data_IF_710082351398
#
_entry.id   IF_710082351398
#
_cell.length_a   1.000
_cell.length_b   1.000
_cell.length_c   1.000
_cell.angle_alpha   90.00
_cell.angle_beta   90.00
_cell.angle_gamma   90.00
#
_symmetry.space_group_name_H-M   'P 1'
#
loop_
_entity.id
_entity.type
_entity.pdbx_description
1 polymer ?
#
# COMPACT_ATOMS: atom_id res chain seq x y z
N UNK A 1 -15.08 -14.66 -26.79
CA UNK A 1 -16.38 -13.85 -27.01
C UNK A 1 -17.00 -15.04 -26.69
N UNK A 2 -18.25 -14.30 -26.04
CA UNK A 2 -19.37 -14.87 -25.66
C UNK A 2 -20.74 -14.91 -26.75
N UNK A 3 -21.07 -15.32 -27.52
CA UNK A 3 -22.09 -15.04 -27.83
C UNK A 3 -23.55 -14.77 -27.04
N UNK A 4 -23.95 -13.56 -27.54
CA UNK A 4 -25.43 -13.51 -26.84
C UNK A 4 -26.66 -13.63 -27.68
N UNK A 5 -27.64 -14.52 -27.86
CA UNK A 5 -28.81 -14.41 -28.88
C UNK A 5 -29.40 -13.31 -28.44
N UNK A 6 -29.40 -12.45 -29.91
CA UNK A 6 -30.01 -11.13 -30.11
C UNK A 6 -29.24 -10.12 -29.35
N UNK A 7 -28.46 -9.99 -28.49
CA UNK A 7 -27.81 -8.90 -28.26
C UNK A 7 -26.06 -8.55 -28.46
N UNK A 8 -26.03 -9.53 -29.35
CA UNK A 8 -24.36 -9.84 -30.18
C UNK A 8 -23.09 -9.93 -29.45
N UNK A 9 -22.17 -9.93 -29.69
CA UNK A 9 -21.23 -10.42 -28.58
C UNK A 9 -20.53 -9.97 -27.44
N UNK A 10 -20.15 -10.53 -26.24
CA UNK A 10 -20.13 -10.05 -24.78
C UNK A 10 -18.31 -10.43 -24.24
N UNK A 11 -17.57 -10.37 -23.81
CA UNK A 11 -16.32 -10.60 -23.69
C UNK A 11 -17.01 -12.07 -22.25
N UNK A 12 -16.64 -13.04 -22.47
CA UNK A 12 -16.65 -14.52 -22.00
C UNK A 12 -16.21 -14.24 -20.48
N UNK A 13 -17.22 -14.61 -19.24
CA UNK A 13 -16.59 -14.62 -18.22
C UNK A 13 -15.69 -14.74 -17.85
N UNK A 14 -14.56 -16.58 -18.57
CA UNK A 14 -13.68 -16.93 -18.31
C UNK A 14 -12.52 -15.72 -18.50
N UNK A 15 -12.56 -14.97 -19.79
CA UNK A 15 -11.83 -13.66 -19.95
C UNK A 15 -12.01 -12.71 -18.89
N UNK A 16 -12.99 -12.08 -18.51
CA UNK A 16 -13.14 -11.77 -17.18
C UNK A 16 -12.79 -12.40 -16.27
N UNK A 17 -12.42 -13.36 -16.08
CA UNK A 17 -11.53 -13.95 -14.77
C UNK A 17 -10.21 -14.08 -14.91
N UNK A 18 -9.79 -14.51 -15.66
CA UNK A 18 -8.34 -14.68 -16.89
C UNK A 18 -7.69 -12.95 -16.34
N UNK A 19 -8.06 -11.83 -16.55
CA UNK A 19 -8.27 -10.75 -16.93
C UNK A 19 -7.97 -10.08 -15.28
N UNK A 20 -8.78 -10.48 -14.22
CA UNK A 20 -8.29 -10.17 -13.17
C UNK A 20 -7.42 -10.91 -12.66
N UNK A 21 -7.43 -12.32 -12.38
CA UNK A 21 -5.81 -12.59 -12.04
C UNK A 21 -4.84 -12.00 -12.73
N UNK A 22 -4.64 -12.08 -14.10
CA UNK A 22 -3.62 -11.07 -14.64
C UNK A 22 -3.57 -9.70 -13.86
N UNK A 23 -4.23 -8.95 -14.15
CA UNK A 23 -4.22 -7.99 -13.02
C UNK A 23 -3.64 -8.12 -11.73
N UNK A 24 -4.35 -8.79 -10.96
CA UNK A 24 -3.42 -9.01 -9.42
C UNK A 24 -2.23 -9.52 -9.66
N UNK A 25 -1.92 -10.12 -10.62
CA UNK A 25 -0.54 -10.93 -10.28
C UNK A 25 0.45 -9.24 -10.96
N UNK A 26 0.26 -8.84 -11.16
CA UNK A 26 1.06 -7.05 -11.52
C UNK A 26 0.78 -6.19 -10.77
N UNK A 27 0.10 -6.17 -9.67
CA UNK A 27 0.01 -5.73 -8.69
C UNK A 27 1.11 -5.98 -7.49
N UNK A 28 2.31 -6.90 -7.35
CA UNK A 28 3.04 -7.22 -6.87
C UNK A 28 2.87 -7.19 -5.58
N UNK A 29 1.84 -7.92 -4.98
CA UNK A 29 1.65 -7.83 -3.88
C UNK A 29 2.18 -9.19 -3.14
N UNK A 30 2.64 -9.02 -1.99
CA UNK A 30 3.42 -10.34 -1.41
C UNK A 30 2.76 -11.40 -1.17
N UNK A 31 3.05 -12.79 -1.35
CA UNK A 31 2.18 -13.84 -0.56
C UNK A 31 1.49 -14.14 0.66
N UNK A 32 2.43 -13.44 1.54
CA UNK A 32 1.80 -13.57 2.73
C UNK A 32 0.37 -12.75 3.01
N UNK A 33 0.33 -11.48 2.03
CA UNK A 33 -0.85 -10.84 2.51
C UNK A 33 -1.81 -11.60 1.17
N UNK A 34 -1.67 -12.61 0.41
CA UNK A 34 -2.64 -13.15 -0.52
C UNK A 34 -4.39 -13.43 -0.30
N UNK A 35 -4.29 -13.68 1.60
CA UNK A 35 -5.68 -13.09 1.97
C UNK A 35 -5.96 -12.54 2.83
N UNK A 36 -5.43 -10.93 3.03
CA UNK A 36 -5.62 -9.60 3.36
C UNK A 36 -7.16 -9.15 2.16
N UNK A 37 -7.85 -9.10 2.95
CA UNK A 37 -9.17 -8.77 2.05
C UNK A 37 -9.95 -7.80 3.50
N UNK A 38 -10.96 -7.00 2.82
CA UNK A 38 -12.06 -6.17 4.21
C UNK A 38 -12.76 -6.96 5.07
N UNK A 39 -13.55 -7.94 4.75
CA UNK A 39 -14.07 -9.33 4.79
C UNK A 39 -13.26 -9.92 5.83
N UNK A 40 -12.28 -10.54 5.44
CA UNK A 40 -10.61 -11.01 6.63
C UNK A 40 -10.54 -9.73 7.69
N UNK A 41 -10.43 -9.07 7.60
CA UNK A 41 -10.09 -7.68 8.76
C UNK A 41 -10.99 -7.68 9.79
N UNK A 42 -9.89 -8.40 11.52
CA UNK A 42 -10.83 -8.13 11.97
C UNK A 42 -10.67 -6.33 13.39
N UNK A 43 -12.03 -6.13 13.19
CA UNK A 43 -12.24 -4.90 13.91
C UNK A 43 -11.90 -4.84 15.39
N UNK A 44 -10.61 -4.68 16.35
CA UNK A 44 -10.43 -4.79 17.34
C UNK A 44 -11.04 -3.77 18.29
N UNK A 45 -10.66 -2.60 18.07
CA UNK A 45 -10.79 -1.48 18.68
C UNK A 45 -11.59 0.19 17.86
N UNK A 46 -11.85 0.57 18.64
CA UNK A 46 -12.13 1.95 17.72
C UNK A 46 -11.41 2.75 16.71
N UNK A 47 -10.27 2.95 17.16
CA UNK A 47 -8.84 3.15 16.10
C UNK A 47 -8.78 2.36 14.75
N UNK A 48 -8.93 1.11 14.91
CA UNK A 48 -9.15 0.02 13.56
C UNK A 48 -10.33 0.29 13.15
N UNK A 49 -11.64 0.54 13.73
CA UNK A 49 -12.71 1.04 12.93
C UNK A 49 -12.96 1.72 12.34
N UNK A 50 -12.47 2.71 12.59
CA UNK A 50 -12.07 3.99 12.15
C UNK A 50 -11.71 4.04 10.77
N UNK A 51 -10.33 3.18 11.11
CA UNK A 51 -9.31 3.10 9.76
C UNK A 51 -10.30 2.08 8.36
N UNK A 52 -10.70 0.68 9.46
CA UNK A 52 -11.77 0.39 8.10
C UNK A 52 -12.51 1.01 7.43
N UNK A 53 -13.17 2.13 8.32
CA UNK A 53 -14.46 3.11 7.53
C UNK A 53 -13.75 3.86 6.41
N UNK A 54 -12.48 4.38 6.61
CA UNK A 54 -11.82 4.96 5.90
C UNK A 54 -11.07 4.48 4.70
N UNK A 55 -10.37 3.05 4.62
CA UNK A 55 -9.78 2.54 3.70
C UNK A 55 -11.24 1.63 2.92
N UNK A 56 -12.46 1.29 3.33
CA UNK A 56 -13.28 0.94 2.65
C UNK A 56 -14.52 2.19 2.08
N UNK A 57 -14.48 2.87 1.84
CA UNK A 57 -15.08 4.31 1.72
C UNK A 57 -14.00 4.53 0.74
N UNK A 58 -12.66 4.77 0.64
CA UNK A 58 -11.68 4.82 -0.49
C UNK A 58 -11.97 3.88 -1.20
N UNK A 59 -11.90 2.74 -1.50
CA UNK A 59 -12.34 1.60 -2.16
C UNK A 59 -13.02 1.74 -2.74
N UNK A 60 -14.43 2.30 -2.52
CA UNK A 60 -15.85 2.11 -2.83
C UNK A 60 -15.74 3.41 -4.17
N UNK A 61 -15.42 4.31 -3.44
CA UNK A 61 -15.70 6.15 -4.27
C UNK A 61 -14.38 6.38 -4.66
N UNK A 62 -13.50 5.61 -4.97
CA UNK A 62 -12.30 6.10 -6.30
C UNK A 62 -12.93 6.03 -7.44
N UNK A 63 -12.84 6.77 -8.81
CA UNK A 63 -11.65 7.97 -8.57
C UNK A 63 -12.28 9.21 -8.07
N UNK A 64 -13.63 9.06 -7.45
CA UNK A 64 -14.45 10.53 -6.39
C UNK A 64 -13.31 10.65 -5.57
N UNK A 65 -13.05 9.90 -5.32
CA UNK A 65 -11.80 10.19 -4.03
C UNK A 65 -10.27 10.46 -4.33
N UNK A 66 -9.89 11.39 -4.13
CA UNK A 66 -8.46 11.79 -5.32
C UNK A 66 -7.21 11.74 -3.78
N UNK A 67 -7.41 11.54 -2.41
CA UNK A 67 -7.03 11.76 -1.14
C UNK A 67 -6.29 10.39 -1.08
N UNK A 68 -5.31 10.26 -1.10
CA UNK A 68 -4.68 8.53 -0.12
C UNK A 68 -4.71 8.17 0.88
N UNK A 69 -4.42 7.27 1.93
CA UNK A 69 -4.72 7.39 3.27
C UNK A 69 -3.11 7.33 3.80
N UNK A 70 -2.40 7.67 4.93
CA UNK A 70 -1.34 7.59 5.71
C UNK A 70 -1.74 6.61 6.87
N UNK A 71 -1.73 5.10 6.66
CA UNK A 71 -2.22 4.24 8.19
C UNK A 71 -0.33 4.33 9.20
N UNK A 72 -0.81 5.16 10.65
CA UNK A 72 0.23 5.36 10.90
C UNK A 72 -0.03 4.39 12.05
N UNK A 73 1.01 4.07 12.64
CA UNK A 73 0.70 3.02 14.33
C UNK A 73 1.73 2.20 14.47
N UNK A 74 1.80 1.49 15.90
CA UNK A 74 2.56 -0.12 16.33
C UNK A 74 2.12 -0.98 15.26
N UNK A 75 3.55 -1.92 15.45
CA UNK A 75 3.42 -3.01 14.06
C UNK A 75 2.13 -3.91 14.89
N UNK A 76 1.87 -4.66 13.72
CA UNK A 76 0.22 -5.58 14.00
C UNK A 76 -0.58 -4.93 14.03
N UNK A 77 -0.81 -3.86 13.88
CA UNK A 77 -2.18 -3.42 13.99
C UNK A 77 -3.19 -3.31 12.59
N UNK A 78 -2.80 -4.15 11.64
CA UNK A 78 -3.60 -4.22 10.38
C UNK A 78 -3.33 -3.71 9.15
N UNK A 79 -1.75 -2.09 9.70
CA UNK A 79 -2.33 -1.57 8.58
C UNK A 79 -1.69 -1.79 6.99
N UNK A 80 -1.07 -2.42 6.99
CA UNK A 80 -0.66 -3.20 5.52
C UNK A 80 -1.61 -4.23 5.10
N UNK A 81 -2.56 -4.35 6.02
CA UNK A 81 -3.75 -5.54 5.62
C UNK A 81 -4.87 -4.29 5.31
N UNK A 82 -5.04 -3.30 5.84
CA UNK A 82 -5.81 -2.54 5.22
C UNK A 82 -5.44 -1.66 3.81
N UNK A 83 -4.05 -1.65 3.67
CA UNK A 83 -3.73 -0.94 2.46
C UNK A 83 -3.96 -2.10 1.24
N UNK A 84 -3.54 -3.45 1.62
CA UNK A 84 -3.57 -4.39 0.56
C UNK A 84 -5.08 -4.58 0.31
N UNK A 85 -5.87 -4.52 0.98
CA UNK A 85 -7.60 -4.81 0.97
C UNK A 85 -8.33 -3.52 -0.20
N UNK A 86 -7.33 -2.38 -0.02
CA UNK A 86 -8.28 -1.56 -0.88
C UNK A 86 -7.25 -1.99 -2.04
N UNK A 87 -6.20 -1.86 -2.52
CA UNK A 87 -5.53 -2.33 -3.57
C UNK A 87 -5.93 -3.39 -4.17
N UNK A 88 -6.49 -4.31 -3.53
CA UNK A 88 -7.11 -6.06 -4.59
C UNK A 88 -8.33 -5.05 -4.32
N UNK A 89 -9.35 -4.39 -3.72
CA UNK A 89 -10.95 -3.63 -4.57
C UNK A 89 -10.45 -2.92 -5.80
N UNK A 90 -9.76 -2.48 -5.63
CA UNK A 90 -9.25 -1.24 -6.77
C UNK A 90 -8.93 -2.30 -7.47
N UNK A 91 -8.33 -3.10 -7.58
CA UNK A 91 -7.94 -3.66 -8.97
C UNK A 91 -9.14 -5.10 -9.44
N UNK A 92 -9.78 -5.39 -8.94
CA UNK A 92 -11.07 -6.05 -9.13
C UNK A 92 -11.91 -5.16 -9.85
N UNK A 93 -11.96 -3.86 -9.24
CA UNK A 93 -12.61 -2.93 -10.55
C UNK A 93 -12.19 -2.48 -11.63
N UNK A 94 -11.01 -2.65 -12.48
CA UNK A 94 -9.84 -2.74 -13.34
C UNK A 94 -8.69 -1.17 -13.29
N UNK A 95 -8.67 -1.06 -12.04
CA UNK A 95 -7.36 0.12 -12.16
C UNK A 95 -5.95 -0.73 -12.18
N UNK A 96 -5.00 -0.10 -12.52
CA UNK A 96 -3.74 -0.24 -12.02
C UNK A 96 -3.30 0.05 -10.83
N UNK A 97 -2.73 -1.03 -9.94
CA UNK A 97 -2.40 -0.35 -8.78
C UNK A 97 -1.37 -1.54 -8.54
N UNK A 98 -0.45 -0.86 -7.92
CA UNK A 98 1.01 -1.34 -7.72
C UNK A 98 1.32 -1.19 -6.10
N UNK A 99 1.74 -2.60 -5.54
CA UNK A 99 2.36 -2.44 -3.74
C UNK A 99 3.68 -2.49 -3.67
N UNK A 100 4.26 -1.74 -2.98
CA UNK A 100 6.18 -2.13 -2.78
C UNK A 100 6.17 -1.47 -1.41
N UNK A 101 6.41 -2.67 -1.00
CA UNK A 101 7.54 -2.20 0.69
C UNK A 101 8.69 -1.54 0.14
N UNK A 102 8.58 -0.50 1.08
CA UNK A 102 9.62 0.73 0.55
C UNK A 102 11.28 0.54 0.59
N UNK A 103 11.44 -0.62 1.06
CA UNK A 103 12.71 -0.84 1.75
C UNK A 103 13.11 -1.69 0.37
N UNK A 104 12.37 -2.56 0.15
CA UNK A 104 12.48 -3.82 -1.07
C UNK A 104 12.72 -3.01 -2.21
N UNK A 105 11.74 -1.56 -2.59
CA UNK A 105 11.67 -1.09 -3.51
C UNK A 105 13.21 -0.16 -4.04
N UNK A 106 13.81 0.17 -3.11
CA UNK A 106 15.25 1.10 -2.61
C UNK A 106 16.30 0.13 -3.09
N UNK A 107 15.95 -1.72 -2.98
CA UNK A 107 17.08 -2.59 -2.83
C UNK A 107 17.43 -2.34 -4.65
N UNK A 108 15.67 -2.82 -5.34
CA UNK A 108 15.53 -2.92 -6.49
C UNK A 108 15.91 -1.91 -7.47
N UNK A 109 15.70 -0.73 -7.26
CA UNK A 109 16.40 0.48 -7.57
C UNK A 109 18.40 0.21 -7.64
N UNK A 110 18.49 0.11 -6.57
CA UNK A 110 20.14 0.20 -6.23
C UNK A 110 20.52 -1.13 -6.87
N UNK A 111 19.92 -2.33 -7.32
CA UNK A 111 20.53 -3.58 -8.08
C UNK A 111 20.02 -3.17 -9.41
N UNK A 112 19.00 -2.01 -10.20
CA UNK A 112 19.37 -2.17 -11.32
C UNK A 112 20.87 -1.27 -12.02
N UNK A 113 21.44 -0.47 -10.63
CA UNK A 113 22.91 0.16 -11.41
C UNK A 113 23.80 -0.47 -11.73
N UNK A 114 23.76 -1.69 -10.99
CA UNK A 114 24.82 -2.88 -11.20
C UNK A 114 24.86 -3.48 -12.87
N UNK A 115 23.50 -2.90 -13.30
CA UNK A 115 23.52 -3.65 -14.44
C UNK A 115 23.99 -2.38 -15.88
N UNK A 116 24.57 -1.71 -15.65
CA UNK A 116 25.29 -1.13 -16.23
C UNK A 116 25.05 0.52 -17.41
N UNK A 117 23.34 0.41 -17.13
CA UNK A 117 22.57 1.57 -18.05
C UNK A 117 21.76 2.13 -17.02
N UNK A 118 21.42 3.52 -17.69
CA UNK A 118 20.48 4.30 -16.67
C UNK A 118 19.28 3.96 -17.08
N UNK A 119 19.38 3.42 -18.27
CA UNK A 119 17.51 2.38 -18.80
C UNK A 119 17.25 1.55 -17.99
N UNK A 120 18.21 1.02 -17.12
CA UNK A 120 17.72 -0.16 -16.15
C UNK A 120 16.46 0.73 -14.92
N UNK A 121 17.37 1.77 -14.54
CA UNK A 121 16.68 2.52 -13.78
C UNK A 121 15.54 2.92 -13.80
N UNK A 122 14.95 3.51 -14.87
CA UNK A 122 13.66 4.13 -15.17
C UNK A 122 12.42 3.04 -15.74
N UNK A 123 13.08 1.99 -16.21
CA UNK A 123 12.85 0.23 -16.27
C UNK A 123 11.40 0.00 -14.84
N UNK A 124 12.31 0.32 -13.75
CA UNK A 124 11.70 0.09 -12.41
C UNK A 124 11.06 1.37 -11.70
N UNK A 125 11.30 2.25 -12.09
CA UNK A 125 10.39 3.58 -11.62
C UNK A 125 9.52 4.06 -12.29
N UNK A 126 9.69 3.99 -13.65
CA UNK A 126 8.20 4.17 -14.16
C UNK A 126 6.86 3.55 -14.06
N UNK A 127 6.87 2.44 -13.53
CA UNK A 127 5.84 1.83 -13.92
C UNK A 127 5.10 2.54 -12.10
N UNK A 128 5.94 2.57 -10.91
CA UNK A 128 6.01 3.13 -9.78
C UNK A 128 4.82 4.34 -10.11
N UNK A 129 5.60 5.56 -10.82
CA UNK A 129 5.29 6.62 -10.77
C UNK A 129 4.41 6.84 -12.37
N UNK A 130 3.57 5.53 -12.44
CA UNK A 130 2.76 5.92 -13.56
C UNK A 130 1.27 5.49 -13.18
N UNK A 131 1.26 4.23 -12.31
CA UNK A 131 -0.01 3.63 -11.33
C UNK A 131 -0.72 4.23 -11.07
N UNK A 132 -2.00 4.13 -11.64
CA UNK A 132 -3.12 4.84 -10.83
C UNK A 132 -3.14 4.62 -9.38
N UNK A 133 -3.01 3.71 -8.60
CA UNK A 133 -2.91 3.92 -7.04
C UNK A 133 -1.66 2.72 -7.02
N UNK A 134 -0.83 4.04 -6.01
CA UNK A 134 0.77 2.66 -5.38
C UNK A 134 0.07 2.59 -3.80
N UNK A 135 0.52 1.85 -3.37
CA UNK A 135 1.30 1.15 -1.93
C UNK A 135 2.46 1.61 -1.70
N UNK A 136 2.74 2.35 -0.88
CA UNK A 136 3.92 2.69 -0.09
C UNK A 136 3.84 2.01 1.06
N UNK A 137 4.39 0.66 1.65
CA UNK A 137 4.69 0.17 3.16
C UNK A 137 5.71 0.40 3.71
N UNK A 138 5.32 0.44 5.10
CA UNK A 138 6.83 1.07 5.98
C UNK A 138 7.57 2.37 5.68
N UNK A 139 7.07 2.96 4.77
CA UNK A 139 7.89 4.61 4.57
C UNK A 139 8.36 4.75 6.03
N UNK A 140 9.96 5.04 6.00
CA UNK A 140 10.65 5.30 7.16
C UNK A 140 11.52 4.76 7.67
N UNK A 141 11.28 3.06 7.51
CA UNK A 141 11.90 2.02 8.34
C UNK A 141 13.31 1.47 7.80
N UNK A 142 13.52 2.38 6.51
CA UNK A 142 14.73 2.44 5.84
C UNK A 142 15.59 3.51 6.65
N UNK A 143 17.07 3.20 6.76
CA UNK A 143 17.91 4.45 7.29
C UNK A 143 18.07 5.47 6.47
N UNK A 144 17.48 6.47 6.69
CA UNK A 144 17.81 7.75 5.79
C UNK A 144 18.63 8.41 5.47
N UNK A 145 19.42 7.68 4.82
CA UNK A 145 20.78 8.42 3.66
C UNK A 145 20.46 9.45 2.84
N UNK A 146 20.95 9.99 2.90
CA UNK A 146 20.86 11.38 1.47
C UNK A 146 20.40 10.50 -0.15
N UNK A 147 20.67 9.44 -0.56
CA UNK A 147 20.14 8.85 -1.54
C UNK A 147 18.83 7.91 -1.88
N UNK A 148 18.46 7.24 -0.36
CA UNK A 148 17.06 7.23 0.33
C UNK A 148 16.33 8.24 0.39
N UNK A 149 16.58 9.50 0.91
CA UNK A 149 15.66 10.47 1.14
C UNK A 149 15.47 11.36 -0.71
N UNK A 150 15.97 11.21 -1.41
CA UNK A 150 16.69 11.83 -2.65
C UNK A 150 15.02 10.93 -3.71
N UNK A 151 15.66 9.45 -3.48
CA UNK A 151 14.82 8.56 -4.09
C UNK A 151 13.22 8.31 -3.43
N UNK A 152 12.97 8.66 -2.50
CA UNK A 152 11.65 8.64 -1.47
C UNK A 152 11.03 10.69 -2.19
N UNK A 153 11.84 11.28 -2.13
CA UNK A 153 11.37 12.37 -2.57
C UNK A 153 11.14 12.75 -4.52
N UNK A 154 11.51 12.12 -5.16
CA UNK A 154 11.87 11.71 -6.35
C UNK A 154 10.06 10.62 -6.85
N UNK A 155 9.75 10.17 -5.76
CA UNK A 155 9.14 9.10 -6.22
C UNK A 155 7.47 9.84 -5.11
N UNK A 156 7.56 10.39 -4.26
CA UNK A 156 6.41 11.13 -3.88
C UNK A 156 6.02 12.43 -4.88
N UNK A 157 7.05 13.31 -4.87
CA UNK A 157 7.19 14.69 -5.61
C UNK A 157 6.11 14.67 -7.16
N UNK A 158 6.96 13.38 -8.03
CA UNK A 158 6.50 12.94 -9.07
C UNK A 158 4.69 12.72 -9.04
N UNK A 159 4.43 11.93 -8.01
CA UNK A 159 2.88 11.58 -8.05
C UNK A 159 2.07 12.60 -7.27
N UNK A 160 2.73 13.37 -6.64
CA UNK A 160 1.43 14.53 -5.93
C UNK A 160 1.47 15.57 -7.00
N UNK A 161 2.60 15.73 -7.54
CA UNK A 161 2.43 17.07 -8.91
C UNK A 161 1.25 16.20 -10.20
N UNK A 162 1.33 14.93 -10.37
CA UNK A 162 0.38 14.17 -10.99
C UNK A 162 -0.91 13.94 -10.63
N UNK A 163 -1.33 13.98 -9.34
CA UNK A 163 -2.62 14.06 -8.07
C UNK A 163 -2.80 12.33 -8.21
N UNK A 164 -1.79 11.61 -7.95
CA UNK A 164 -1.83 10.29 -8.61
C UNK A 164 -2.20 9.70 -7.03
N UNK A 165 -3.41 8.97 -6.62
CA UNK A 165 -3.42 8.16 -5.50
C UNK A 165 -2.48 7.18 -4.93
N UNK A 166 -2.06 7.87 -3.38
CA UNK A 166 -1.01 7.01 -3.31
C UNK A 166 -1.35 6.65 -1.57
N UNK A 167 -1.06 5.50 -1.00
CA UNK A 167 -1.20 4.82 0.22
C UNK A 167 -0.03 4.54 0.79
N UNK A 168 -0.02 4.56 2.03
CA UNK A 168 1.17 4.83 2.48
C UNK A 168 1.21 4.18 4.16
N UNK A 169 1.54 3.12 4.87
CA UNK A 169 2.45 3.02 6.20
C UNK A 169 3.44 2.98 6.82
N UNK A 170 3.16 3.37 8.05
CA UNK A 170 4.48 3.63 8.40
C UNK A 170 4.43 3.57 10.29
N UNK A 171 5.71 2.90 10.57
CA UNK A 171 5.05 2.61 12.19
C UNK A 171 5.62 3.95 13.05
N UNK A 172 6.39 5.31 12.68
CA UNK A 172 6.88 5.85 13.25
C UNK A 172 5.94 6.89 12.85
N UNK A 173 5.35 7.50 14.68
CA UNK A 173 4.46 8.70 14.96
C UNK A 173 5.32 9.75 14.28
N UNK A 174 3.67 11.34 14.24
CA UNK A 174 3.97 12.29 14.19
C UNK A 174 4.67 13.11 15.31
N UNK A 175 4.68 12.56 16.40
CA UNK A 175 4.46 13.13 18.02
C UNK A 175 5.93 11.98 18.71
N UNK A 176 7.11 12.11 19.45
CA UNK A 176 7.59 11.62 19.68
C UNK A 176 6.91 11.29 21.42
N UNK A 177 7.70 9.57 21.79
CA UNK A 177 6.47 9.01 22.92
C UNK A 177 7.81 9.38 24.16
N UNK A 178 8.45 8.70 23.85
CA UNK A 178 10.11 9.17 24.40
C UNK A 178 11.31 9.95 23.38
N UNK A 179 12.12 10.34 24.41
CA UNK A 179 12.98 11.47 23.35
C UNK A 179 14.08 10.63 22.64
N UNK A 180 14.16 9.36 22.85
CA UNK A 180 14.67 8.48 21.70
C UNK A 180 14.33 7.93 20.66
N UNK A 181 12.77 8.07 20.58
CA UNK A 181 11.96 7.48 19.22
C UNK A 181 12.12 9.16 18.08
N UNK A 182 12.36 7.67 17.04
CA UNK A 182 12.03 9.08 15.87
C UNK A 182 10.39 8.90 15.19
N UNK A 183 10.03 10.59 14.96
CA UNK A 183 9.24 10.77 14.29
C UNK A 183 9.19 10.44 12.60
N UNK A 184 7.81 10.20 12.34
CA UNK A 184 8.21 9.93 10.53
C UNK A 184 9.00 11.21 9.71
N UNK A 185 8.57 12.40 10.62
CA UNK A 185 9.35 13.98 9.78
C UNK A 185 11.00 13.32 9.64
N UNK A 186 11.42 12.91 11.32
CA UNK A 186 12.96 12.92 11.57
C UNK A 186 13.39 12.01 10.04
N UNK A 187 12.44 10.84 9.66
CA UNK A 187 12.98 9.88 8.81
C UNK A 187 12.72 10.20 7.37
N UNK A 188 11.86 10.90 7.00
CA UNK A 188 11.48 11.72 6.24
C UNK A 188 11.90 13.08 5.45
N UNK A 189 12.03 13.71 6.43
CA UNK A 189 12.33 15.19 6.38
C UNK A 189 10.54 15.98 6.34
N UNK A 190 11.38 17.16 6.52
CA UNK A 190 10.12 18.20 7.30
C UNK A 190 9.10 18.05 5.29
N UNK A 191 9.90 18.75 4.70
CA UNK A 191 9.31 18.37 3.33
C UNK A 191 8.57 17.09 2.17
N UNK A 192 9.18 16.64 2.98
CA UNK A 192 7.70 15.28 2.16
C UNK A 192 6.79 15.42 3.30
N UNK A 193 7.04 15.06 4.52
CA UNK A 193 6.09 15.48 5.51
C UNK A 193 4.62 16.36 5.31
N UNK A 194 5.17 17.57 4.90
CA UNK A 194 4.06 18.45 4.49
C UNK A 194 3.43 17.96 3.03
N UNK A 195 3.80 17.59 2.29
CA UNK A 195 3.10 17.02 1.12
C UNK A 195 1.98 15.57 1.57
N UNK A 196 2.98 15.07 2.49
CA UNK A 196 1.84 14.08 2.85
C UNK A 196 0.86 14.47 3.70
N UNK A 197 1.03 15.19 4.38
CA UNK A 197 -0.61 15.54 4.95
C UNK A 197 -1.44 16.57 3.44
N UNK A 198 -1.57 16.91 2.83
CA UNK A 198 -2.16 17.05 1.55
C UNK A 198 -2.55 15.77 0.92
N UNK A 199 -1.46 15.22 0.26
CA UNK A 199 -1.78 13.84 -0.26
C UNK A 199 -3.00 12.90 0.48
N UNK A 200 -2.49 12.95 1.23
CA UNK A 200 -3.55 11.59 2.37
C UNK A 200 -4.11 12.21 3.44
N UNK A 201 -5.62 11.33 3.76
CA UNK A 201 -5.63 11.62 5.16
C UNK A 201 -4.67 10.97 6.14
N UNK A 202 -4.27 11.19 7.58
CA UNK A 202 -3.32 10.61 8.53
C UNK A 202 -4.11 9.94 9.15
N UNK A 203 -4.53 8.45 9.13
CA UNK A 203 -5.20 7.93 9.59
C UNK A 203 -4.36 6.62 11.46
N UNK A 204 -4.45 7.57 12.41
CA UNK A 204 -3.43 6.85 13.78
C UNK A 204 -4.05 5.40 14.02
N UNK A 205 -3.67 4.18 13.81
CA UNK A 205 -3.79 3.13 14.41
C UNK A 205 -3.39 2.41 15.73
N UNK A 206 -4.28 2.40 16.62
CA UNK A 206 -3.50 1.72 17.71
C UNK A 206 -4.53 0.46 18.15
N UNK A 207 -3.46 -0.33 19.20
CA UNK A 207 -4.19 -1.52 19.37
C UNK A 207 -3.15 -3.04 19.69
N UNK A 208 -3.17 -3.82 20.06
CA UNK A 208 -1.72 -4.93 20.53
C UNK A 208 -1.70 -5.64 18.81
N UNK A 209 -0.36 -6.29 19.38
CA UNK A 209 0.09 -7.10 17.97
C UNK A 209 -0.66 -8.27 17.64
N UNK A 210 -1.63 -7.92 16.22
CA UNK A 210 -2.21 -9.09 16.29
C UNK A 210 -1.57 -10.73 15.64
N UNK A 211 -0.27 -10.47 15.67
CA UNK A 211 0.59 -11.29 15.32
C UNK A 211 1.38 -12.18 16.45
N UNK A 212 1.45 -11.32 17.75
CA UNK A 212 1.44 -11.97 18.71
C UNK A 212 0.18 -13.09 19.62
N UNK A 213 -1.16 -12.68 18.85
CA UNK A 213 -2.21 -13.40 19.26
C UNK A 213 -2.34 -14.97 18.36
N UNK A 214 -1.49 -15.18 17.75
CA UNK A 214 -1.17 -16.23 16.65
C UNK A 214 -0.69 -17.67 17.91
N UNK A 215 0.25 -17.15 18.53
CA UNK A 215 1.04 -17.55 19.66
C UNK A 215 0.53 -18.36 20.79
N UNK A 216 -0.72 -18.01 20.83
CA UNK A 216 -1.21 -18.44 22.22
C UNK A 216 -2.53 -19.08 21.67
N UNK A 217 -2.85 -19.83 20.21
CA UNK A 217 -3.63 -20.64 20.42
C UNK A 217 -2.88 -22.48 20.98
N UNK A 218 -3.19 -22.70 21.69
CA UNK A 218 -3.20 -24.18 21.99
C UNK A 218 -3.45 -25.01 21.27
N UNK A 219 -2.42 -26.31 20.98
CA UNK A 219 -3.22 -27.48 20.04
C UNK A 219 -4.21 -27.64 20.77
N UNK A 220 -5.52 -27.42 20.01
CA UNK A 220 -6.56 -28.78 20.91
C UNK A 220 -6.26 -30.15 20.80
N UNK A 221 -6.09 -30.17 21.56
CA UNK A 221 -6.10 -32.04 21.88
C UNK A 221 -7.33 -33.03 21.10
N UNK A 222 -6.66 -33.12 20.16
CA UNK A 222 -7.91 -34.12 19.88
C UNK A 222 -7.92 -34.94 20.71
N UNK A 223 -9.36 -35.57 21.11
CA UNK A 223 -9.74 -36.43 21.73
C UNK A 223 -10.93 -37.78 20.69
#
# INVERSE_FOLDING_TARGET
MEVVPGKGARRCECRKQKSHTNLLDKTRIPKRYADCHFHSYRVMNPSQERAFKYASKLAMEYPAIDRGLLFMGTVGVGKTHLAVSILKGLTERGFTCLFYEFGALLKEIQDSYNSNTQTSELKVLAPILDAEVLVLDEIGASKPTEWVRDTMAHIINTRYNDRKLTIFTTNYPDERRAERDETLEDRIGVRLRSRLYEMCRTVPMVGDDFRRTFDHVTPIKKR
#
